data_IF_676524081746
#
_entry.id   IF_676524081746
#
_cell.length_a   1.000
_cell.length_b   1.000
_cell.length_c   1.000
_cell.angle_alpha   90.00
_cell.angle_beta   90.00
_cell.angle_gamma   90.00
#
_symmetry.space_group_name_H-M   'P 1'
#
loop_
_entity.id
_entity.type
_entity.pdbx_description
1 polymer ?
#
# COMPACT_ATOMS: atom_id res chain seq x y z
N UNK A 1 -10.63 12.22 4.01
CA UNK A 1 -10.46 10.65 4.18
C UNK A 1 -9.32 10.69 3.16
N UNK A 2 -8.42 9.79 3.27
CA UNK A 2 -7.49 9.93 1.85
C UNK A 2 -7.14 8.67 1.80
N UNK A 3 -7.57 8.31 0.60
CA UNK A 3 -7.56 6.54 0.24
C UNK A 3 -5.99 6.73 -0.16
N UNK A 4 -5.33 5.16 -0.26
CA UNK A 4 -3.84 4.81 -0.52
C UNK A 4 -4.54 3.62 -1.21
N UNK A 5 -3.09 3.39 -2.42
CA UNK A 5 -2.52 2.19 -2.99
C UNK A 5 -1.53 1.28 -2.59
N UNK A 6 -1.21 0.29 -2.68
CA UNK A 6 -0.10 -0.61 -2.16
C UNK A 6 -0.34 -1.53 -2.84
N UNK A 7 0.80 -2.13 -3.07
CA UNK A 7 1.44 -3.16 -4.06
C UNK A 7 1.50 -4.84 -3.27
N UNK A 8 0.92 -5.88 -3.17
CA UNK A 8 0.46 -7.13 -2.59
C UNK A 8 1.25 -8.08 -3.45
N UNK A 9 1.85 -9.24 -2.64
CA UNK A 9 2.35 -10.72 -3.36
C UNK A 9 1.84 -11.58 -2.46
N UNK A 10 1.93 -12.89 -3.08
CA UNK A 10 1.35 -14.04 -2.56
C UNK A 10 1.78 -14.02 -1.68
N UNK A 11 1.47 -14.54 -0.26
CA UNK A 11 1.65 -14.80 1.21
C UNK A 11 3.24 -15.81 1.17
N UNK A 12 3.50 -16.96 -0.08
CA UNK A 12 4.46 -17.65 0.08
C UNK A 12 5.60 -17.13 -0.42
N UNK A 13 5.52 -15.73 -0.49
CA UNK A 13 6.63 -15.27 -1.77
C UNK A 13 8.30 -15.27 -0.96
N UNK A 14 8.92 -15.71 -1.40
CA UNK A 14 10.27 -15.48 -0.20
C UNK A 14 10.77 -14.27 -0.20
N UNK A 15 11.47 -13.68 0.98
CA UNK A 15 11.75 -12.67 1.36
C UNK A 15 12.86 -11.94 0.30
N UNK A 16 13.59 -12.76 -0.34
CA UNK A 16 14.84 -11.99 -1.09
C UNK A 16 13.82 -11.88 -2.67
N UNK A 17 13.18 -12.68 -2.93
CA UNK A 17 12.17 -12.03 -3.87
C UNK A 17 11.29 -11.04 -3.84
N UNK A 18 10.64 -10.90 -2.90
CA UNK A 18 9.70 -9.61 -2.02
C UNK A 18 10.66 -8.50 -1.84
N UNK A 19 12.02 -8.48 -1.54
CA UNK A 19 13.10 -7.17 -1.74
C UNK A 19 13.33 -6.88 -2.61
N UNK A 20 13.65 -7.58 -3.50
CA UNK A 20 14.20 -7.39 -4.71
C UNK A 20 13.08 -6.37 -5.59
N UNK A 21 11.89 -7.13 -5.17
CA UNK A 21 10.40 -6.58 -5.98
C UNK A 21 11.01 -5.12 -5.35
N UNK A 22 10.37 -5.11 -3.84
CA UNK A 22 10.23 -3.40 -3.75
C UNK A 22 11.22 -2.46 -3.92
N UNK A 23 12.49 -2.85 -3.92
CA UNK A 23 13.70 -2.36 -4.65
C UNK A 23 13.27 -1.38 -6.21
N UNK A 24 13.32 -2.85 -6.83
CA UNK A 24 12.43 -2.05 -8.43
C UNK A 24 11.58 -1.64 -8.47
N UNK A 25 10.34 -1.56 -7.17
CA UNK A 25 9.02 -0.49 -7.51
C UNK A 25 9.66 0.97 -7.31
N UNK A 26 10.49 0.99 -5.74
CA UNK A 26 11.33 2.46 -5.52
C UNK A 26 12.03 2.96 -5.93
N UNK A 27 12.41 2.11 -7.39
CA UNK A 27 13.13 2.95 -8.11
C UNK A 27 12.45 3.53 -9.45
N UNK A 28 11.22 2.69 -9.50
CA UNK A 28 10.29 3.25 -10.88
C UNK A 28 9.54 4.50 -10.58
N UNK A 29 9.01 4.63 -8.74
CA UNK A 29 8.35 5.35 -8.28
C UNK A 29 9.48 7.12 -8.55
N UNK A 30 10.74 6.70 -8.84
CA UNK A 30 11.42 7.55 -8.34
C UNK A 30 11.54 8.24 -10.06
N UNK A 31 11.43 7.93 -11.04
CA UNK A 31 11.34 8.03 -12.09
C UNK A 31 10.52 9.45 -12.35
N UNK A 32 10.82 10.38 -13.12
CA UNK A 32 9.52 11.91 -13.08
C UNK A 32 8.67 11.60 -14.29
N UNK A 33 8.84 10.62 -15.12
CA UNK A 33 8.02 10.44 -16.25
C UNK A 33 6.70 9.91 -15.20
N UNK A 34 6.94 8.48 -14.43
CA UNK A 34 6.09 7.99 -13.60
C UNK A 34 5.46 8.95 -12.36
N UNK A 35 6.20 9.68 -11.37
CA UNK A 35 5.30 10.53 -11.21
C UNK A 35 4.14 11.60 -11.74
N UNK A 36 4.64 12.36 -12.64
CA UNK A 36 4.06 12.95 -13.20
C UNK A 36 2.77 11.91 -13.65
N UNK A 37 2.84 11.46 -14.34
CA UNK A 37 2.04 10.15 -14.42
C UNK A 37 0.49 10.15 -12.93
N UNK A 38 1.22 9.59 -12.23
CA UNK A 38 0.73 9.02 -11.50
C UNK A 38 -0.18 10.04 -10.46
N UNK A 39 0.42 11.84 -10.22
CA UNK A 39 0.10 12.87 -10.39
C UNK A 39 -1.02 13.50 -11.03
N UNK A 40 -1.05 13.37 -12.34
CA UNK A 40 -2.04 13.30 -13.11
C UNK A 40 -3.67 12.54 -12.62
N UNK A 41 -3.46 11.53 -12.42
CA UNK A 41 -4.52 10.57 -11.44
C UNK A 41 -4.76 10.94 -10.30
N UNK A 42 -4.28 12.13 -9.37
CA UNK A 42 -4.39 12.60 -8.27
C UNK A 42 -3.67 11.69 -7.45
N UNK A 43 -2.69 10.71 -7.74
CA UNK A 43 -2.04 10.31 -6.58
C UNK A 43 -0.77 10.59 -6.60
N UNK A 44 -0.19 10.59 -4.80
CA UNK A 44 1.04 11.38 -4.36
C UNK A 44 2.19 9.40 -4.32
N UNK A 45 3.17 10.02 -4.76
CA UNK A 45 4.39 8.59 -4.53
C UNK A 45 4.86 8.32 -3.05
N UNK A 46 4.50 7.33 -2.94
CA UNK A 46 5.17 7.59 -1.74
C UNK A 46 5.77 5.96 -1.39
N UNK A 47 7.27 5.75 -1.78
CA UNK A 47 7.46 4.98 -1.51
C UNK A 47 7.84 4.35 0.24
N UNK A 48 7.76 3.00 0.44
CA UNK A 48 7.95 2.25 1.60
C UNK A 48 8.99 0.98 1.43
N UNK A 49 9.02 0.64 2.49
CA UNK A 49 9.57 -1.07 2.66
C UNK A 49 8.32 -1.55 2.96
N UNK A 50 8.50 -3.20 2.61
CA UNK A 50 7.34 -4.24 2.55
C UNK A 50 6.64 -3.99 4.45
N UNK A 51 7.89 -3.71 5.18
CA UNK A 51 7.08 -3.97 6.64
C UNK A 51 6.44 -2.37 7.29
N UNK A 52 6.68 -1.40 6.55
CA UNK A 52 6.36 -0.57 6.70
C UNK A 52 4.57 0.02 6.17
N UNK A 53 4.50 -1.00 5.31
CA UNK A 53 3.19 -0.97 4.78
C UNK A 53 2.48 -1.50 5.09
N UNK A 54 2.93 -3.05 5.58
CA UNK A 54 2.22 -3.82 6.63
C UNK A 54 1.74 -3.28 7.49
N UNK A 55 3.05 -2.36 8.70
CA UNK A 55 2.01 -1.67 9.41
C UNK A 55 1.23 -0.97 9.18
N UNK A 56 1.00 0.07 8.36
CA UNK A 56 0.05 0.96 8.31
C UNK A 56 -1.26 0.13 7.56
N UNK A 57 -1.32 -0.94 7.01
CA UNK A 57 -2.58 -1.92 6.75
C UNK A 57 -2.91 -2.40 8.08
N UNK A 58 -2.21 -2.77 8.83
CA UNK A 58 -2.44 -3.71 9.90
C UNK A 58 -3.29 -2.57 11.00
N UNK A 59 -2.45 -1.19 11.16
CA UNK A 59 -3.17 -0.25 12.08
C UNK A 59 -4.44 0.20 11.26
N UNK A 60 -5.03 0.27 10.17
CA UNK A 60 -5.78 0.86 9.28
C UNK A 60 -6.78 -0.30 9.44
N UNK A 61 -6.73 -1.96 9.52
CA UNK A 61 -7.51 -2.55 9.64
C UNK A 61 -8.37 -2.55 11.32
N UNK A 62 -7.38 -2.52 12.32
CA UNK A 62 -7.26 -2.13 13.50
C UNK A 62 -8.47 -1.35 13.32
N UNK A 63 -8.03 -0.04 13.24
CA UNK A 63 -9.08 1.08 13.88
C UNK A 63 -10.40 1.05 12.53
N UNK A 64 -10.46 0.47 11.37
CA UNK A 64 -11.65 0.67 10.85
C UNK A 64 -12.84 -0.51 11.06
N UNK A 65 -11.94 -1.79 11.08
CA UNK A 65 -12.40 -3.05 11.77
C UNK A 65 -13.88 -2.79 13.14
N UNK A 66 -13.32 -1.83 13.71
CA UNK A 66 -13.24 -1.65 15.52
C UNK A 66 -14.48 -0.56 14.78
N UNK A 67 -14.25 0.09 14.06
CA UNK A 67 -15.69 0.96 13.77
C UNK A 67 -16.56 0.51 12.79
N UNK A 68 -17.04 -0.53 12.03
CA UNK A 68 -17.21 -1.02 11.25
C UNK A 68 -18.05 -2.30 12.01
N UNK A 69 -17.54 -2.98 13.23
CA UNK A 69 -18.26 -3.61 13.98
C UNK A 69 -18.77 -2.55 15.03
N UNK A 70 -18.35 -1.58 15.39
CA UNK A 70 -19.38 -0.74 16.36
C UNK A 70 -20.69 -0.27 15.62
N UNK A 71 -20.89 -0.07 14.00
CA UNK A 71 -21.57 0.55 13.46
C UNK A 71 -23.09 -0.59 12.63
N UNK A 72 -22.82 -2.08 13.27
CA UNK A 72 -23.06 -2.82 12.57
C UNK A 72 -23.07 -3.00 11.63
N UNK A 73 -21.84 -2.46 10.21
CA UNK A 73 -21.76 -1.97 8.79
C UNK A 73 -21.70 -3.65 8.41
N UNK A 74 -22.63 -4.49 7.34
CA UNK A 74 -22.59 -5.47 6.95
C UNK A 74 -21.86 -5.38 5.66
N UNK A 75 -20.97 -5.84 4.53
CA UNK A 75 -21.23 -6.22 3.28
C UNK A 75 -22.42 -6.79 2.76
N UNK A 76 -23.08 -6.66 1.53
CA UNK A 76 -24.26 -7.33 0.71
C UNK A 76 -23.56 -8.60 0.38
#
# INVERSE_FOLDING_TARGET
MSSWVGFFSPAPTPLPLLARLNDAMVNVLKIDAVKEKLAALGLAVAPSTPSELAAMVNQGLAVRGELVKAANIQVE
#
